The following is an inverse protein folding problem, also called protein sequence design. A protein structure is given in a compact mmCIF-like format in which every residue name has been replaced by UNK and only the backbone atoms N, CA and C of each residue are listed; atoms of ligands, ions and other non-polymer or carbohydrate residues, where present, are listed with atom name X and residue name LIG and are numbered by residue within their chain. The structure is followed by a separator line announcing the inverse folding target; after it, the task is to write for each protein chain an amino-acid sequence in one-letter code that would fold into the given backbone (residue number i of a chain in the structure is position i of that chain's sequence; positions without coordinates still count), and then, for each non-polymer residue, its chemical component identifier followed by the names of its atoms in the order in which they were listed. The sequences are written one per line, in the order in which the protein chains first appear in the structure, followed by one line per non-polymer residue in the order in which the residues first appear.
data_IF_487011018155
#
_entry.id   IF_487011018155
#
_cell.length_a   1.000
_cell.length_b   1.000
_cell.length_c   1.000
_cell.angle_alpha   90.00
_cell.angle_beta   90.00
_cell.angle_gamma   90.00
#
_symmetry.space_group_name_H-M   'P 1'
#
loop_
_entity.id
_entity.type
_entity.pdbx_description
1 polymer ?
#
# COMPACT_ATOMS: atom_id res chain seq x y z
N UNK A 1 19.15 10.42 3.15
CA UNK A 1 18.41 10.97 1.28
C UNK A 1 19.31 12.19 1.44
N UNK A 2 19.86 12.24 0.14
CA UNK A 2 20.17 13.57 -0.57
C UNK A 2 18.60 14.05 -0.74
N UNK A 3 18.79 15.75 -0.29
CA UNK A 3 17.82 16.43 -0.57
C UNK A 3 18.02 16.72 -2.35
N UNK A 4 16.69 16.70 -2.96
CA UNK A 4 16.75 17.13 -3.94
C UNK A 4 16.09 18.38 -4.19
N UNK A 5 16.42 19.14 -4.87
CA UNK A 5 15.55 21.03 -4.70
C UNK A 5 14.07 20.46 -5.41
N UNK A 6 13.31 21.37 -4.98
CA UNK A 6 11.56 21.24 -5.84
C UNK A 6 12.66 21.72 -6.97
N UNK A 7 11.77 21.18 -8.45
CA UNK A 7 11.19 21.63 -9.80
C UNK A 7 10.33 22.90 -9.60
N UNK A 8 10.75 24.47 -9.23
CA UNK A 8 9.48 25.38 -9.87
C UNK A 8 10.22 25.73 -10.91
N UNK A 9 9.19 25.68 -11.63
CA UNK A 9 9.04 26.73 -13.23
C UNK A 9 8.95 25.48 -14.52
N UNK A 10 7.67 25.87 -14.52
CA UNK A 10 6.94 25.80 -15.78
C UNK A 10 5.49 25.66 -16.16
N UNK A 11 4.73 26.12 -15.70
CA UNK A 11 3.06 25.86 -15.98
C UNK A 11 2.73 27.57 -16.23
N UNK A 12 3.29 27.78 -17.49
CA UNK A 12 2.94 29.06 -18.24
C UNK A 12 1.78 28.78 -18.26
N UNK A 13 0.63 29.86 -17.44
CA UNK A 13 -0.49 30.31 -18.06
C UNK A 13 -0.67 30.86 -19.22
N UNK A 14 -1.07 29.51 -20.51
CA UNK A 14 -1.44 29.54 -21.56
C UNK A 14 -3.11 30.22 -21.06
N UNK A 15 -3.16 31.56 -21.47
CA UNK A 15 -4.89 32.10 -21.20
C UNK A 15 -5.47 31.58 -22.79
N UNK A 16 -5.89 30.45 -22.56
CA UNK A 16 -6.70 29.79 -23.78
C UNK A 16 -8.29 30.30 -23.31
N UNK A 17 -8.36 31.21 -24.36
CA UNK A 17 -10.06 31.65 -24.55
C UNK A 17 -10.86 30.29 -25.39
N UNK A 18 -11.57 29.64 -24.45
CA UNK A 18 -12.23 28.45 -24.81
C UNK A 18 -14.01 28.38 -24.23
N UNK A 19 -14.10 28.57 -26.02
CA UNK A 19 -15.84 28.90 -25.80
C UNK A 19 -16.28 27.23 -25.96
N UNK A 20 -16.37 26.68 -25.01
CA UNK A 20 -16.64 25.65 -24.55
C UNK A 20 -17.97 25.65 -23.80
N UNK A 21 -18.81 24.74 -23.88
CA UNK A 21 -20.34 24.65 -23.55
C UNK A 21 -20.35 24.22 -22.14
N UNK A 22 -20.16 24.85 -20.76
CA UNK A 22 -20.44 24.84 -19.52
C UNK A 22 -22.53 24.69 -19.56
N UNK A 23 -22.29 24.21 -19.05
CA UNK A 23 -24.12 23.92 -18.60
C UNK A 23 -23.95 23.89 -16.88
N UNK A 24 -24.72 25.19 -16.42
CA UNK A 24 -24.93 25.61 -15.17
C UNK A 24 -26.12 24.96 -15.15
N UNK A 25 -26.49 23.64 -13.76
CA UNK A 25 -27.46 23.67 -13.32
C UNK A 25 -27.57 23.89 -11.69
N UNK A 26 -28.30 25.24 -11.42
CA UNK A 26 -28.77 25.26 -9.89
C UNK A 26 -27.42 24.82 -9.06
N UNK A 27 -26.30 25.81 -9.58
CA UNK A 27 -24.90 25.76 -8.72
C UNK A 27 -23.98 25.09 -9.11
N UNK A 28 -24.24 23.55 -9.97
CA UNK A 28 -23.52 22.83 -10.02
C UNK A 28 -23.33 23.24 -11.70
N UNK A 29 -21.20 22.88 -12.15
CA UNK A 29 -20.76 22.98 -12.99
C UNK A 29 -20.47 21.62 -13.77
N UNK A 30 -20.99 21.37 -15.03
CA UNK A 30 -20.55 20.75 -16.04
C UNK A 30 -19.41 21.05 -16.94
N UNK A 31 -18.44 19.84 -17.35
CA UNK A 31 -17.41 20.24 -18.28
C UNK A 31 -17.98 18.63 -19.44
N UNK A 32 -18.45 18.92 -20.64
CA UNK A 32 -18.17 17.81 -21.54
C UNK A 32 -19.14 16.33 -20.22
N UNK A 33 -20.63 16.89 -19.74
CA UNK A 33 -21.24 16.15 -19.01
C UNK A 33 -20.52 15.44 -17.42
N UNK A 34 -19.53 16.11 -17.35
CA UNK A 34 -18.61 15.40 -16.04
C UNK A 34 -18.23 16.76 -15.12
N UNK A 35 -18.89 16.41 -13.82
CA UNK A 35 -19.39 17.73 -12.97
C UNK A 35 -18.02 17.74 -12.25
N UNK A 36 -17.78 19.12 -12.56
CA UNK A 36 -16.40 19.72 -12.64
C UNK A 36 -16.19 20.17 -11.21
N UNK A 37 -17.29 21.16 -10.56
CA UNK A 37 -17.42 22.01 -9.47
C UNK A 37 -19.06 21.93 -9.23
N UNK A 38 -18.91 22.59 -7.83
CA UNK A 38 -20.41 22.66 -7.13
C UNK A 38 -20.33 23.01 -5.76
N UNK A 39 -21.12 23.46 -5.04
CA UNK A 39 -21.04 24.13 -3.27
C UNK A 39 -22.08 21.82 -3.15
N UNK A 40 -21.84 21.99 -1.91
CA UNK A 40 -22.43 20.77 -1.23
C UNK A 40 -23.51 20.35 -0.86
N UNK A 41 -24.00 21.61 -0.83
CA UNK A 41 -25.69 22.22 -0.56
C UNK A 41 -26.51 21.65 -1.56
N UNK A 42 -25.74 22.62 -3.20
CA UNK A 42 -26.20 21.97 -4.63
C UNK A 42 -26.33 20.87 -4.82
N UNK A 43 -25.42 20.12 -4.50
CA UNK A 43 -25.33 18.74 -4.36
C UNK A 43 -26.51 18.27 -3.87
N UNK A 44 -26.35 17.87 -2.42
CA UNK A 44 -27.54 17.55 -1.78
C UNK A 44 -28.79 17.92 -2.73
N UNK A 45 -29.19 18.75 -2.84
CA UNK A 45 -30.39 19.62 -3.46
C UNK A 45 -30.76 18.06 -4.46
N UNK A 46 -29.73 18.57 -5.11
CA UNK A 46 -29.99 17.29 -6.41
C UNK A 46 -30.13 15.97 -6.09
N UNK A 47 -29.39 15.45 -5.10
CA UNK A 47 -29.53 14.39 -4.37
C UNK A 47 -31.21 13.82 -3.92
N UNK A 48 -31.78 15.29 -3.27
CA UNK A 48 -33.04 14.99 -2.22
C UNK A 48 -34.15 15.64 -3.11
N UNK A 49 -34.79 14.66 -3.53
CA UNK A 49 -36.34 15.63 -4.17
C UNK A 49 -36.97 16.92 -3.17
N UNK A 50 -37.49 17.96 -4.13
CA UNK A 50 -37.82 18.71 -2.95
C UNK A 50 -39.05 18.76 -3.09
N UNK A 51 -39.63 19.83 -1.93
CA UNK A 51 -40.93 19.66 -1.69
C UNK A 51 -42.37 20.03 -2.28
N UNK A 52 -41.40 20.47 -3.76
CA UNK A 52 -42.50 20.86 -4.97
C UNK A 52 -43.27 20.06 -6.02
N UNK A 53 -42.06 19.20 -6.02
CA UNK A 53 -42.64 17.50 -6.72
C UNK A 53 -43.14 16.56 -6.47
N UNK A 54 -43.12 16.30 -4.72
CA UNK A 54 -44.04 15.30 -4.10
C UNK A 54 -44.87 15.76 -3.01
N UNK A 55 -45.73 16.27 -2.42
CA UNK A 55 -46.44 16.27 -1.53
C UNK A 55 -46.75 15.43 -0.54
N UNK A 56 -46.79 13.86 -1.21
CA UNK A 56 -47.05 13.00 0.12
C UNK A 56 -45.45 12.48 0.48
N UNK A 57 -44.94 12.86 1.62
CA UNK A 57 -44.28 12.24 2.12
C UNK A 57 -43.94 10.37 2.24
N UNK A 58 -44.75 9.96 2.16
CA UNK A 58 -44.77 8.11 2.23
C UNK A 58 -44.64 7.73 0.35
N UNK A 59 -45.28 9.19 -0.44
CA UNK A 59 -44.86 8.61 -1.64
C UNK A 59 -43.22 8.81 -2.09
N UNK A 60 -42.85 10.00 -1.84
CA UNK A 60 -41.62 10.30 -1.83
C UNK A 60 -40.39 9.11 -1.06
N UNK A 61 -40.51 8.71 -0.13
CA UNK A 61 -39.89 7.50 0.94
C UNK A 61 -40.02 6.53 -0.33
N UNK A 62 -41.40 6.36 -0.95
CA UNK A 62 -41.17 5.00 -1.45
C UNK A 62 -40.18 5.24 -3.27
N UNK A 63 -40.32 5.88 -3.32
CA UNK A 63 -39.58 6.26 -4.64
C UNK A 63 -38.32 6.99 -4.53
N UNK A 64 -37.69 6.95 -3.18
CA UNK A 64 -36.15 7.59 -3.23
C UNK A 64 -35.91 6.04 -2.36
N UNK A 65 -36.55 5.21 -1.59
CA UNK A 65 -35.85 4.35 -0.94
C UNK A 65 -34.97 3.31 -1.82
N UNK A 66 -35.38 3.14 -2.82
CA UNK A 66 -34.20 2.09 -3.43
C UNK A 66 -32.94 2.90 -4.20
N UNK A 67 -32.99 4.11 -4.24
CA UNK A 67 -32.05 4.85 -4.27
C UNK A 67 -31.11 4.97 -3.24
N UNK A 68 -31.30 5.06 -1.94
CA UNK A 68 -30.78 5.11 -1.15
C UNK A 68 -30.18 3.73 -0.48
N UNK A 69 -31.13 3.05 -0.99
CA UNK A 69 -30.45 1.23 -0.33
C UNK A 69 -29.39 0.59 -1.51
N UNK A 70 -29.57 1.62 -2.68
CA UNK A 70 -28.09 1.42 -3.84
C UNK A 70 -27.23 2.06 -2.84
N UNK A 71 -26.64 3.27 -3.04
CA UNK A 71 -26.29 4.51 -2.17
C UNK A 71 -25.50 3.20 -0.70
N UNK A 72 -26.47 3.39 0.30
CA UNK A 72 -25.60 2.56 1.14
C UNK A 72 -25.34 0.98 0.84
N UNK A 73 -25.14 0.35 -0.10
CA UNK A 73 -24.95 -0.68 -0.55
C UNK A 73 -23.50 -0.60 -1.50
N UNK A 74 -23.26 0.05 -1.99
CA UNK A 74 -22.01 0.69 -2.88
C UNK A 74 -21.11 1.41 -1.56
N UNK A 75 -21.68 2.31 -0.75
CA UNK A 75 -20.83 2.84 0.52
C UNK A 75 -20.38 1.81 1.32
N UNK A 76 -20.86 0.99 1.87
CA UNK A 76 -21.20 -0.18 2.61
C UNK A 76 -20.08 -1.55 2.28
N UNK A 77 -20.22 -1.07 0.56
CA UNK A 77 -19.23 -2.35 0.13
C UNK A 77 -17.93 -1.87 -0.23
N UNK A 78 -17.86 -0.64 -0.75
CA UNK A 78 -16.66 -0.02 -0.86
C UNK A 78 -15.77 0.86 -0.18
N UNK A 79 -16.10 1.46 1.29
CA UNK A 79 -15.90 1.81 2.44
C UNK A 79 -16.23 1.10 3.62
N UNK A 80 -15.94 0.01 3.63
CA UNK A 80 -16.48 -0.78 4.80
C UNK A 80 -15.80 -0.22 6.12
N UNK A 81 -14.61 0.27 6.23
CA UNK A 81 -14.32 1.04 7.53
C UNK A 81 -14.71 1.71 8.18
N UNK A 82 -15.66 2.73 7.31
CA UNK A 82 -16.48 3.77 8.15
C UNK A 82 -17.29 3.27 9.18
N UNK A 83 -17.80 2.15 8.84
CA UNK A 83 -19.03 0.85 9.57
C UNK A 83 -18.10 0.79 10.87
N UNK A 84 -16.77 0.81 11.01
CA UNK A 84 -15.85 0.17 12.81
C UNK A 84 -16.60 1.51 13.61
N UNK A 85 -16.70 2.53 13.18
CA UNK A 85 -17.13 2.79 14.10
C UNK A 85 -18.34 3.25 14.25
N UNK A 86 -18.44 2.98 15.49
CA UNK A 86 -20.08 2.74 16.57
C UNK A 86 -21.36 3.70 16.17
N UNK A 87 -20.89 4.47 16.42
CA UNK A 87 -22.20 5.53 16.04
C UNK A 87 -22.47 5.78 13.94
N UNK A 88 -21.82 5.30 13.57
CA UNK A 88 -21.94 5.06 11.83
C UNK A 88 -22.31 4.00 11.80
N UNK A 89 -22.05 2.87 12.24
CA UNK A 89 -22.79 1.67 12.42
C UNK A 89 -25.00 1.82 13.20
N UNK A 90 -24.44 2.49 13.87
CA UNK A 90 -25.86 2.90 14.42
C UNK A 90 -26.62 3.34 13.38
N UNK A 91 -26.36 4.64 12.97
CA UNK A 91 -26.91 5.47 12.31
C UNK A 91 -27.43 4.54 10.81
N UNK A 92 -26.28 4.17 10.10
CA UNK A 92 -26.54 2.63 9.05
C UNK A 92 -27.73 2.00 9.74
N UNK A 93 -28.17 1.34 10.67
CA UNK A 93 -29.25 0.52 11.77
C UNK A 93 -30.24 1.13 11.03
N UNK A 94 -30.25 2.42 12.03
CA UNK A 94 -31.41 2.91 12.02
C UNK A 94 -32.34 4.05 10.77
N UNK A 95 -31.42 4.23 9.78
CA UNK A 95 -31.96 4.44 8.27
C UNK A 95 -31.72 3.56 7.90
N UNK A 96 -31.34 2.29 7.72
CA UNK A 96 -31.79 1.25 7.09
C UNK A 96 -33.26 -0.04 7.56
N UNK A 97 -32.98 0.35 9.32
CA UNK A 97 -34.61 0.03 9.79
C UNK A 97 -35.70 1.11 9.07
N UNK A 98 -35.42 2.28 9.15
CA UNK A 98 -36.66 3.24 8.46
C UNK A 98 -37.09 3.21 7.03
N UNK A 99 -36.14 2.73 5.99
CA UNK A 99 -36.15 2.45 4.96
C UNK A 99 -37.17 1.04 4.91
N UNK A 100 -36.89 -0.01 5.31
CA UNK A 100 -37.15 -1.10 5.36
C UNK A 100 -38.88 -1.64 6.16
N UNK A 101 -39.37 -0.65 6.49
CA UNK A 101 -40.47 -0.37 7.70
C UNK A 101 -42.04 -0.31 6.57
N UNK A 102 -42.06 -1.61 6.05
CA UNK A 102 -43.54 -1.66 5.33
C UNK A 102 -43.12 -2.81 4.29
N UNK A 103 -41.84 -2.84 3.69
CA UNK A 103 -41.70 -3.80 2.22
C UNK A 103 -40.84 -4.94 3.19
N UNK A 104 -41.35 -6.10 2.80
CA UNK A 104 -40.44 -7.09 2.52
C UNK A 104 -39.15 -7.95 2.53
N UNK A 105 -38.88 -7.23 0.55
CA UNK A 105 -38.07 -7.01 -0.40
C UNK A 105 -36.98 -6.04 0.43
N UNK A 106 -37.15 -5.12 0.73
CA UNK A 106 -36.19 -4.16 1.21
C UNK A 106 -35.07 -4.75 2.56
N UNK A 107 -36.70 -5.53 3.32
CA UNK A 107 -35.89 -6.32 4.92
C UNK A 107 -34.39 -7.11 4.16
N UNK A 108 -35.24 -7.67 3.18
CA UNK A 108 -34.58 -8.71 2.72
C UNK A 108 -32.90 -8.34 2.33
N UNK A 109 -33.17 -7.10 1.33
CA UNK A 109 -31.79 -6.53 0.60
C UNK A 109 -31.14 -5.68 1.91
N UNK A 110 -31.72 -4.94 3.01
CA UNK A 110 -30.74 -4.84 3.68
C UNK A 110 -29.86 -5.69 4.64
N UNK A 111 -31.12 -6.63 5.16
CA UNK A 111 -29.88 -8.00 5.85
C UNK A 111 -28.76 -8.51 5.33
N UNK A 112 -29.26 -8.39 3.87
CA UNK A 112 -28.32 -9.00 3.22
C UNK A 112 -27.39 -8.35 3.25
N UNK A 113 -27.13 -6.80 2.99
CA UNK A 113 -25.99 -6.20 3.17
C UNK A 113 -25.04 -5.98 4.68
N UNK A 114 -26.49 -5.62 5.52
CA UNK A 114 -25.54 -5.92 6.82
C UNK A 114 -24.64 -7.14 6.95
N UNK A 115 -25.23 -8.26 6.69
CA UNK A 115 -24.66 -9.54 6.86
C UNK A 115 -23.08 -9.26 6.14
N UNK A 116 -23.24 -8.87 4.92
CA UNK A 116 -22.12 -8.39 3.62
C UNK A 116 -20.78 -8.09 4.75
N UNK A 117 -21.35 -6.89 5.01
CA UNK A 117 -20.66 -5.70 5.89
C UNK A 117 -20.05 -6.55 6.95
N UNK A 118 -21.07 -7.03 8.03
CA UNK A 118 -20.37 -7.73 9.43
C UNK A 118 -19.30 -8.63 8.54
N UNK A 119 -19.21 -9.57 7.51
CA UNK A 119 -18.81 -10.54 7.51
C UNK A 119 -17.37 -10.00 6.87
N UNK A 120 -17.07 -8.94 6.28
CA UNK A 120 -16.02 -8.28 5.51
C UNK A 120 -15.07 -7.64 6.92
N UNK A 121 -15.75 -7.01 7.99
CA UNK A 121 -15.16 -5.96 9.43
C UNK A 121 -14.55 -7.41 10.11
N UNK A 122 -15.56 -8.39 9.78
CA UNK A 122 -15.13 -9.96 10.99
C UNK A 122 -13.24 -10.02 10.42
N UNK A 123 -13.28 -10.44 8.93
CA UNK A 123 -12.56 -10.72 8.56
C UNK A 123 -11.09 -9.78 8.49
N UNK A 124 -11.67 -8.69 8.58
CA UNK A 124 -10.09 -7.76 8.75
C UNK A 124 -9.88 -7.36 10.01
N UNK A 125 -10.96 -7.60 11.15
CA UNK A 125 -10.54 -7.55 12.83
C UNK A 125 -9.43 -8.83 12.78
N UNK A 126 -9.64 -10.17 12.31
CA UNK A 126 -9.05 -11.74 12.21
C UNK A 126 -7.73 -11.68 11.44
N UNK A 127 -7.69 -10.71 10.17
CA UNK A 127 -6.25 -10.60 10.01
C UNK A 127 -5.36 -9.25 10.47
N UNK A 128 -5.84 -8.52 11.20
CA UNK A 128 -5.35 -7.53 12.62
C UNK A 128 -4.75 -8.55 13.66
N UNK A 129 -5.54 -9.36 13.74
CA UNK A 129 -5.14 -10.37 14.85
C UNK A 129 -3.69 -11.37 14.20
N UNK A 130 -3.87 -11.69 13.36
CA UNK A 130 -3.25 -12.47 12.82
C UNK A 130 -1.54 -11.78 12.66
N UNK A 131 -1.53 -10.49 12.41
CA UNK A 131 -0.52 -9.99 12.22
C UNK A 131 0.51 -9.76 13.13
N UNK A 132 -1.03 -9.59 14.24
CA UNK A 132 0.16 -8.92 15.63
C UNK A 132 0.10 -10.19 16.22
N UNK A 133 -0.03 -11.59 16.06
CA UNK A 133 0.96 -13.07 16.51
C UNK A 133 1.52 -12.70 15.91
N UNK A 134 2.01 -12.76 14.23
CA UNK A 134 3.21 -13.03 13.48
C UNK A 134 4.39 -12.23 13.96
N UNK A 135 3.85 -11.22 13.99
CA UNK A 135 4.91 -10.02 14.63
C UNK A 135 5.58 -10.61 16.16
N UNK A 136 4.72 -10.70 17.34
CA UNK A 136 4.99 -11.39 18.38
C UNK A 136 5.75 -12.35 18.47
N UNK A 137 5.67 -13.65 17.08
CA UNK A 137 6.33 -14.60 16.72
C UNK A 137 8.23 -14.16 16.68
N UNK A 138 7.88 -13.33 15.43
CA UNK A 138 8.85 -13.10 15.20
C UNK A 138 9.94 -12.16 16.15
N UNK A 139 9.23 -11.32 17.24
CA UNK A 139 9.89 -10.81 18.09
C UNK A 139 10.39 -11.47 19.05
N UNK A 140 9.81 -12.82 19.37
CA UNK A 140 10.13 -13.75 20.15
C UNK A 140 10.67 -14.73 19.90
N UNK A 141 11.38 -14.96 18.12
CA UNK A 141 12.61 -15.65 17.57
C UNK A 141 14.05 -15.02 17.68
N UNK A 142 13.68 -13.45 17.66
CA UNK A 142 15.12 -12.55 17.46
C UNK A 142 15.72 -12.32 18.76
N UNK A 143 14.56 -12.79 20.28
CA UNK A 143 14.88 -12.69 21.21
C UNK A 143 15.74 -14.20 21.50
N UNK A 144 15.08 -15.32 21.25
CA UNK A 144 16.08 -15.98 21.60
C UNK A 144 17.49 -16.47 20.18
N UNK A 145 17.78 -16.19 19.39
CA UNK A 145 18.51 -15.73 18.53
C UNK A 145 19.55 -14.95 18.93
N UNK A 146 19.19 -14.11 20.15
CA UNK A 146 20.10 -12.85 21.03
C UNK A 146 20.66 -14.02 21.80
N UNK A 147 20.03 -14.56 22.82
CA UNK A 147 19.94 -15.85 23.74
C UNK A 147 20.99 -17.21 23.38
N UNK A 148 20.78 -17.31 22.52
CA UNK A 148 21.04 -18.72 21.74
C UNK A 148 21.70 -18.63 20.09
N UNK A 149 22.78 -17.76 20.13
CA UNK A 149 22.93 -17.73 18.53
C UNK A 149 23.28 -18.91 17.64
N UNK A 150 23.42 -19.80 18.32
CA UNK A 150 23.97 -21.14 17.69
C UNK A 150 22.32 -22.00 17.79
N UNK A 151 21.43 -21.52 18.60
CA UNK A 151 20.35 -22.65 18.15
C UNK A 151 19.11 -22.54 17.05
N UNK A 152 19.44 -21.06 16.00
CA UNK A 152 18.20 -21.15 15.50
C UNK A 152 18.39 -20.68 13.74
N UNK A 153 20.01 -21.29 13.62
CA UNK A 153 20.59 -21.55 12.25
C UNK A 153 20.22 -22.14 11.16
N UNK A 154 18.46 -21.83 10.66
CA UNK A 154 18.16 -23.01 10.01
C UNK A 154 18.52 -21.37 8.66
N UNK A 155 19.91 -22.24 8.17
CA UNK A 155 20.05 -20.89 6.77
C UNK A 155 18.54 -20.89 5.68
N UNK A 156 18.19 -19.77 4.82
CA UNK A 156 17.32 -19.79 4.02
C UNK A 156 17.36 -20.65 3.17
N UNK A 157 18.55 -20.71 2.76
CA UNK A 157 18.69 -21.64 1.24
C UNK A 157 18.52 -23.47 1.92
N UNK A 158 18.25 -23.99 2.88
CA UNK A 158 17.38 -24.96 3.57
C UNK A 158 16.45 -25.32 3.33
N UNK A 159 15.77 -23.91 3.74
CA UNK A 159 14.19 -23.98 3.42
C UNK A 159 13.77 -23.56 1.87
N UNK A 160 14.60 -22.43 1.30
CA UNK A 160 13.95 -22.88 -0.06
C UNK A 160 15.40 -22.41 -0.94
N UNK A 161 16.01 -22.91 -1.99
CA UNK A 161 16.74 -22.85 -2.61
C UNK A 161 16.55 -22.24 -4.17
N UNK A 162 15.35 -22.18 -4.45
CA UNK A 162 14.16 -22.42 -5.58
C UNK A 162 14.07 -20.63 -5.92
N UNK A 163 14.60 -19.87 -6.68
CA UNK A 163 13.99 -17.86 -6.61
C UNK A 163 12.70 -17.85 -7.06
N UNK A 164 12.28 -18.87 -7.97
CA UNK A 164 10.95 -18.84 -8.44
C UNK A 164 10.17 -19.20 -7.29
N UNK A 165 10.28 -20.12 -6.66
CA UNK A 165 8.96 -20.41 -5.66
C UNK A 165 9.31 -19.71 -4.58
N UNK A 166 10.71 -18.76 -4.27
CA UNK A 166 10.33 -17.65 -3.21
C UNK A 166 9.65 -16.33 -3.97
N UNK A 167 10.13 -16.11 -5.23
CA UNK A 167 9.35 -15.01 -5.14
C UNK A 167 7.89 -14.99 -5.62
N UNK A 168 7.41 -16.00 -5.63
CA UNK A 168 5.51 -16.56 -5.46
C UNK A 168 4.98 -16.52 -4.40
N UNK A 169 6.03 -16.98 -3.53
CA UNK A 169 5.71 -16.42 -1.62
C UNK A 169 5.91 -15.50 -1.28
N UNK A 170 6.88 -14.72 -1.93
CA UNK A 170 6.78 -13.33 -1.66
C UNK A 170 5.89 -12.59 -2.27
N UNK A 171 4.96 -13.16 -3.40
CA UNK A 171 4.01 -12.30 -4.29
C UNK A 171 3.04 -13.05 -3.61
N UNK A 172 2.61 -13.67 -2.66
CA UNK A 172 1.23 -14.04 -2.05
C UNK A 172 1.28 -13.46 -0.91
N UNK A 173 2.55 -13.09 -0.29
CA UNK A 173 2.18 -11.95 0.85
C UNK A 173 2.20 -10.82 0.57
N UNK A 174 2.51 -9.86 -0.55
CA UNK A 174 2.32 -9.04 -0.86
C UNK A 174 0.89 -8.41 -1.50
N UNK A 175 0.09 -9.78 -2.38
CA UNK A 175 -1.19 -9.62 -2.47
C UNK A 175 -1.99 -10.27 -1.17
N UNK A 176 -1.82 -10.85 -0.48
CA UNK A 176 -2.64 -10.67 1.01
C UNK A 176 -2.79 -9.04 1.51
N UNK A 177 -1.50 -9.00 1.56
CA UNK A 177 -1.43 -7.12 2.65
C UNK A 177 -2.32 -6.51 1.42
N UNK A 178 -1.84 -6.26 0.14
CA UNK A 178 -2.68 -5.37 -0.43
C UNK A 178 -3.47 -5.58 -0.54
N UNK A 179 -4.66 -6.58 -0.52
CA UNK A 179 -6.49 -7.18 -0.56
C UNK A 179 -6.61 -6.40 0.84
N UNK A 180 -5.87 -6.19 1.69
CA UNK A 180 -6.71 -5.82 3.01
C UNK A 180 -6.48 -4.01 2.58
N UNK A 181 -6.08 -3.19 2.15
CA UNK A 181 -6.06 -1.83 2.22
C UNK A 181 -6.97 -1.22 1.53
N UNK A 182 -7.59 -0.43 1.97
CA UNK A 182 -8.80 0.55 1.83
C UNK A 182 -8.74 1.68 1.49
N UNK A 183 -9.31 1.97 0.18
CA UNK A 183 -9.50 3.95 -0.14
C UNK A 183 -9.19 4.46 0.32
N UNK A 184 -9.91 4.29 1.65
CA UNK A 184 -10.32 5.61 2.60
C UNK A 184 -8.61 5.79 3.45
N UNK A 185 -7.76 4.71 3.32
CA UNK A 185 -6.21 4.98 4.21
C UNK A 185 -5.71 5.37 3.53
N UNK A 186 -6.28 5.37 2.35
CA UNK A 186 -4.59 6.37 1.28
C UNK A 186 -5.36 8.38 1.52
N UNK A 187 -6.44 8.63 2.20
CA UNK A 187 -6.94 9.65 2.48
C UNK A 187 -7.10 10.06 3.70
N UNK A 188 -6.88 9.28 4.59
CA UNK A 188 -6.50 9.13 5.96
C UNK A 188 -5.34 9.34 6.22
N UNK A 189 -4.31 8.82 5.21
CA UNK A 189 -2.84 9.51 5.74
C UNK A 189 -2.26 10.15 5.13
N UNK A 190 -2.93 11.24 4.26
CA UNK A 190 -2.63 12.40 4.44
C UNK A 190 -2.93 13.19 5.19
N UNK A 191 -4.17 12.89 5.77
CA UNK A 191 -4.48 14.17 6.80
C UNK A 191 -4.02 14.34 8.16
N UNK A 192 -3.67 12.61 8.85
CA UNK A 192 -2.54 13.14 9.56
C UNK A 192 -1.46 13.73 9.66
N UNK A 193 -0.63 14.20 8.83
CA UNK A 193 -0.02 15.25 8.77
C UNK A 193 0.10 16.53 8.94
N UNK A 194 -1.18 16.80 8.79
CA UNK A 194 -1.57 18.34 9.11
C UNK A 194 -1.66 18.52 10.79
N UNK A 195 -1.90 17.11 11.86
CA UNK A 195 -2.20 17.29 13.33
C UNK A 195 -0.97 17.02 13.65
N UNK A 196 0.05 16.97 13.73
CA UNK A 196 1.33 16.64 14.03
C UNK A 196 2.26 17.85 13.92
N UNK A 197 1.44 19.32 13.63
CA UNK A 197 1.74 20.72 14.11
C UNK A 197 0.64 21.43 15.22
N UNK A 198 -0.54 20.92 15.46
CA UNK A 198 -1.31 21.25 16.10
C UNK A 198 -1.94 19.85 16.84
N UNK A 199 -1.58 20.83 18.64
CA UNK A 199 -2.75 19.86 19.67
C UNK A 199 -4.23 20.03 19.19
N UNK A 200 -4.54 18.66 18.98
CA UNK A 200 -5.77 17.83 19.50
C UNK A 200 -6.21 16.77 18.74
N UNK A 201 -5.92 15.72 19.15
CA UNK A 201 -6.48 14.84 19.03
C UNK A 201 -8.08 14.45 18.82
N UNK A 202 -9.06 14.65 17.61
CA UNK A 202 -10.49 14.25 17.58
C UNK A 202 -9.74 13.06 17.20
N UNK A 203 -10.37 11.98 17.63
CA UNK A 203 -10.54 10.53 17.25
C UNK A 203 -8.93 9.58 17.76
N UNK A 204 -8.66 9.82 19.10
CA UNK A 204 -7.57 9.26 19.75
C UNK A 204 -7.81 7.73 20.10
N UNK A 205 -8.60 7.34 19.81
CA UNK A 205 -8.74 5.70 20.29
C UNK A 205 -8.79 4.52 19.54
N UNK A 206 -7.88 4.89 18.63
CA UNK A 206 -6.77 3.98 17.68
C UNK A 206 -5.81 3.30 17.43
N UNK A 207 -4.57 2.79 18.45
CA UNK A 207 -3.59 2.46 18.45
C UNK A 207 -3.97 0.82 17.86
N UNK A 208 -4.62 1.19 17.06
CA UNK A 208 -4.15 -0.14 15.61
C UNK A 208 -3.43 0.52 14.26
N UNK A 209 -2.53 -0.55 13.99
CA UNK A 209 -1.32 -0.11 12.76
C UNK A 209 -2.46 -0.18 11.32
N UNK A 210 -2.78 0.69 10.87
CA UNK A 210 -3.77 0.75 9.18
C UNK A 210 -2.94 -0.57 8.94
N UNK A 211 -3.70 -1.08 7.73
CA UNK A 211 -3.41 -2.13 6.74
C UNK A 211 -2.12 -1.26 6.22
N UNK A 212 -2.24 -0.23 5.81
CA UNK A 212 -1.59 0.74 5.03
C UNK A 212 -0.08 0.85 5.78
N UNK A 213 -0.13 0.84 6.97
CA UNK A 213 1.20 1.06 8.10
C UNK A 213 2.01 -0.34 7.68
N UNK A 214 0.85 -1.46 8.25
CA UNK A 214 1.43 -2.74 7.81
C UNK A 214 1.71 -3.23 6.77
N UNK A 215 1.56 -2.59 5.52
CA UNK A 215 2.00 -2.93 4.49
C UNK A 215 3.66 -2.16 4.18
N UNK A 216 3.88 -1.02 4.99
CA UNK A 216 5.01 -0.51 4.96
C UNK A 216 6.09 -0.89 5.51
N UNK A 217 5.48 -1.84 6.94
CA UNK A 217 5.94 -2.35 7.90
C UNK A 217 6.80 -3.69 6.93
N UNK A 218 6.01 -4.36 6.43
CA UNK A 218 6.38 -5.58 5.42
C UNK A 218 7.47 -5.19 4.59
N UNK A 219 7.10 -3.99 3.68
CA UNK A 219 8.28 -3.52 2.72
C UNK A 219 9.68 -3.56 3.79
N UNK A 220 9.83 -2.83 4.55
CA UNK A 220 11.08 -2.24 5.76
C UNK A 220 11.52 -3.76 6.11
N UNK A 221 10.60 -4.80 6.70
CA UNK A 221 10.88 -5.92 7.24
C UNK A 221 11.49 -6.36 6.31
N UNK A 222 11.08 -6.59 4.70
CA UNK A 222 11.80 -7.79 3.86
C UNK A 222 13.30 -7.20 3.38
N UNK A 223 13.47 -5.66 3.18
CA UNK A 223 14.54 -5.28 3.23
C UNK A 223 15.75 -5.90 4.28
N UNK A 224 15.13 -5.85 5.43
CA UNK A 224 16.38 -5.69 6.60
C UNK A 224 16.32 -7.24 6.74
N UNK A 225 14.99 -8.16 6.17
CA UNK A 225 15.14 -9.32 6.24
C UNK A 225 16.72 -10.07 5.32
N UNK A 226 16.58 -9.99 3.81
CA UNK A 226 17.59 -9.94 2.90
C UNK A 226 18.71 -9.13 3.40
N UNK A 227 19.56 -8.17 3.98
CA UNK A 227 20.47 -7.60 4.64
C UNK A 227 21.04 -8.97 5.94
N UNK A 228 20.16 -9.23 6.89
CA UNK A 228 20.24 -10.21 7.62
C UNK A 228 20.99 -11.19 7.05
N UNK A 229 20.38 -11.63 6.02
CA UNK A 229 20.53 -13.45 5.77
C UNK A 229 22.04 -13.35 4.51
N UNK A 230 22.11 -12.26 4.44
CA UNK A 230 23.95 -12.03 3.44
C UNK A 230 24.56 -11.45 4.88
N UNK A 231 24.53 -10.55 5.78
CA UNK A 231 24.98 -10.84 6.99
C UNK A 231 25.85 -11.61 8.01
N UNK A 232 24.36 -12.73 7.98
CA UNK A 232 24.54 -13.57 9.04
C UNK A 232 25.85 -15.02 8.73
N UNK A 233 25.98 -15.29 7.41
CA UNK A 233 26.90 -16.31 6.88
C UNK A 233 28.56 -15.84 7.35
N UNK A 234 28.98 -16.77 8.36
CA UNK A 234 30.49 -16.75 8.62
C UNK A 234 31.35 -16.49 7.38
N UNK A 235 31.13 -17.62 6.65
CA UNK A 235 31.89 -17.68 5.36
C UNK A 235 31.51 -16.96 4.26
N UNK A 236 32.48 -16.34 3.34
CA UNK A 236 32.58 -15.51 2.35
C UNK A 236 31.51 -16.52 1.18
N UNK A 237 31.76 -17.22 0.95
CA UNK A 237 31.48 -17.85 -0.30
C UNK A 237 29.43 -18.31 0.01
N UNK A 238 29.65 -18.50 1.37
CA UNK A 238 28.03 -18.93 1.43
C UNK A 238 27.38 -17.34 1.31
N UNK A 239 27.86 -16.25 1.78
CA UNK A 239 27.23 -14.98 1.71
C UNK A 239 27.38 -14.60 0.15
N UNK A 240 27.86 -14.78 -0.74
CA UNK A 240 28.02 -14.35 -2.15
C UNK A 240 26.97 -15.46 -2.67
N UNK A 241 26.67 -16.46 -2.10
CA UNK A 241 25.74 -17.52 -2.91
C UNK A 241 24.57 -16.75 -2.50
N UNK A 242 24.22 -16.33 -1.14
CA UNK A 242 22.84 -15.67 -0.68
C UNK A 242 22.49 -14.50 -1.81
N UNK A 243 23.77 -13.73 -1.83
CA UNK A 243 23.19 -12.60 -2.71
C UNK A 243 22.80 -12.94 -4.10
N UNK A 244 23.19 -13.77 -4.90
CA UNK A 244 23.21 -14.38 -6.32
C UNK A 244 21.94 -15.13 -6.00
N UNK A 245 21.10 -15.89 -5.26
CA UNK A 245 19.84 -16.14 -4.83
C UNK A 245 18.90 -15.15 -4.88
N UNK A 246 19.84 -13.58 -3.99
CA UNK A 246 18.55 -12.78 -3.91
C UNK A 246 18.34 -12.03 -5.23
N UNK A 247 19.78 -12.30 -6.05
CA UNK A 247 19.40 -11.42 -7.43
C UNK A 247 18.66 -12.04 -8.51
N UNK A 248 18.34 -13.55 -8.60
CA UNK A 248 17.55 -14.71 -8.91
C UNK A 248 16.03 -14.02 -8.59
N UNK A 249 16.17 -13.99 -7.36
CA UNK A 249 14.59 -13.63 -6.61
C UNK A 249 14.07 -12.61 -7.19
N UNK A 250 15.17 -11.27 -6.91
CA UNK A 250 14.74 -9.79 -7.83
C UNK A 250 13.92 -10.15 -9.11
N UNK A 251 14.41 -11.08 -9.91
CA UNK A 251 14.69 -10.98 -11.05
C UNK A 251 13.29 -11.53 -11.48
N UNK A 252 13.20 -12.32 -10.28
CA UNK A 252 11.66 -13.40 -10.35
C UNK A 252 10.57 -12.50 -9.80
N UNK A 253 10.57 -11.66 -8.66
CA UNK A 253 9.67 -10.68 -9.21
C UNK A 253 9.73 -9.85 -9.97
N UNK A 254 10.26 -8.99 -10.68
CA UNK A 254 10.50 -8.41 -12.29
C UNK A 254 9.42 -8.76 -12.81
N UNK A 255 9.70 -10.11 -13.14
CA UNK A 255 9.18 -10.50 -14.60
C UNK A 255 7.47 -11.33 -14.20
N UNK A 256 7.20 -11.15 -12.49
CA UNK A 256 5.82 -11.46 -12.08
C UNK A 256 4.90 -10.05 -12.25
N UNK A 257 5.94 -9.29 -11.86
CA UNK A 257 4.80 -7.88 -12.14
C UNK A 257 5.09 -7.42 -10.33
N UNK A 258 5.91 -7.87 -9.67
CA UNK A 258 5.89 -7.53 -8.08
C UNK A 258 7.25 -6.61 -8.00
N UNK A 259 7.15 -5.14 -8.60
CA UNK A 259 7.88 -4.05 -8.03
C UNK A 259 8.25 -3.60 -6.73
N UNK A 260 7.27 -4.13 -5.82
CA UNK A 260 7.36 -3.80 -4.06
C UNK A 260 8.56 -4.66 -3.40
N UNK A 261 8.45 -5.77 -3.94
CA UNK A 261 9.64 -7.33 -2.98
C UNK A 261 11.23 -6.63 -4.26
N UNK A 262 10.92 -6.56 -5.18
CA UNK A 262 11.93 -6.25 -5.81
C UNK A 262 12.87 -5.07 -5.47
N UNK A 263 11.98 -3.59 -5.15
CA UNK A 263 12.63 -3.17 -4.53
C UNK A 263 13.06 -2.99 -3.05
N UNK A 264 12.20 -3.89 -2.40
CA UNK A 264 13.11 -3.92 -0.46
C UNK A 264 14.11 -5.06 -1.05
N UNK A 265 13.87 -5.71 -1.77
CA UNK A 265 15.68 -6.55 -1.99
C UNK A 265 17.19 -5.68 -2.68
N UNK A 266 16.39 -4.90 -3.54
CA UNK A 266 17.39 -3.84 -3.58
C UNK A 266 17.94 -3.09 -3.02
N UNK A 267 16.64 -2.77 -1.90
CA UNK A 267 17.07 -1.65 -1.00
C UNK A 267 17.83 -2.25 0.17
N UNK A 268 17.40 -3.73 0.81
CA UNK A 268 18.30 -4.73 1.84
C UNK A 268 19.61 -4.86 0.91
N UNK A 269 20.07 -5.05 -0.10
CA UNK A 269 21.46 -5.24 -0.66
C UNK A 269 22.32 -3.58 -0.68
N UNK A 270 21.86 -2.83 -0.60
CA UNK A 270 21.93 -1.47 -0.75
C UNK A 270 22.19 -0.76 0.49
N UNK A 271 21.96 -1.49 1.30
CA UNK A 271 22.02 -1.55 2.56
C UNK A 271 23.81 -1.32 3.15
N UNK A 272 24.17 0.04 3.48
CA UNK A 272 25.27 -0.08 4.04
C UNK A 272 26.64 -1.13 4.86
N UNK A 273 25.51 -1.88 5.59
CA UNK A 273 26.04 -2.87 6.23
C UNK A 273 26.55 -4.34 4.63
N UNK A 274 25.94 -3.98 4.03
CA UNK A 274 25.97 -5.03 3.01
C UNK A 274 26.68 -4.53 1.30
N UNK A 275 26.50 -3.29 1.60
CA UNK A 275 27.47 -2.28 0.19
C UNK A 275 29.15 -2.40 0.40
N UNK A 276 28.84 -2.39 1.80
CA UNK A 276 30.77 -2.35 2.10
C UNK A 276 31.43 -3.56 2.03
N UNK A 277 30.59 -4.77 2.14
CA UNK A 277 31.17 -6.10 2.21
C UNK A 277 32.45 -6.60 0.62
N UNK A 278 33.02 -5.50 0.53
CA UNK A 278 33.66 -5.08 -0.93
C UNK A 278 34.43 -6.71 -1.08
N UNK A 279 35.06 -7.75 -0.47
CA UNK A 279 35.52 -8.66 -0.86
C UNK A 279 34.35 -10.30 -1.50
N UNK A 280 33.19 -9.88 -0.85
CA UNK A 280 31.77 -11.07 -0.60
C UNK A 280 31.52 -10.33 -2.26
N UNK A 281 31.25 -9.00 -2.37
CA UNK A 281 30.97 -8.55 -3.68
C UNK A 281 31.79 -8.99 -4.97
N UNK A 282 32.92 -8.95 -4.59
CA UNK A 282 33.78 -9.24 -5.62
C UNK A 282 33.72 -10.94 -6.44
N UNK A 283 33.01 -11.48 -5.67
CA UNK A 283 32.43 -13.45 -5.76
C UNK A 283 31.10 -13.45 -6.38
N UNK A 284 30.34 -12.09 -6.52
CA UNK A 284 29.04 -11.89 -6.80
C UNK A 284 29.15 -11.68 -8.54
N UNK A 285 28.40 -11.98 -9.07
CA UNK A 285 28.11 -11.72 -10.45
C UNK A 285 27.12 -10.65 -10.39
N UNK A 286 27.60 -9.16 -10.41
CA UNK A 286 27.05 -8.04 -10.47
C UNK A 286 26.07 -7.72 -11.58
N UNK A 287 25.78 -8.28 -12.76
CA UNK A 287 25.55 -7.50 -14.12
C UNK A 287 23.76 -8.00 -13.92
N UNK A 288 23.41 -8.65 -13.58
CA UNK A 288 22.05 -8.82 -13.59
C UNK A 288 21.69 -8.09 -12.37
N UNK A 289 22.17 -7.71 -11.04
CA UNK A 289 21.79 -6.66 -9.92
C UNK A 289 22.15 -5.53 -10.85
N UNK A 290 22.92 -5.27 -11.36
CA UNK A 290 22.95 -3.85 -12.03
C UNK A 290 21.78 -3.44 -13.21
N UNK A 291 21.44 -4.23 -13.80
CA UNK A 291 19.86 -4.05 -14.77
C UNK A 291 19.27 -4.24 -13.86
N UNK A 292 18.88 -4.75 -13.16
CA UNK A 292 17.47 -4.43 -11.63
C UNK A 292 17.52 -3.11 -11.02
N UNK A 293 18.91 -2.73 -10.47
CA UNK A 293 18.81 -1.34 -10.45
C UNK A 293 18.75 -0.44 -11.25
N UNK A 294 19.15 -0.44 -12.43
CA UNK A 294 18.64 0.39 -13.50
C UNK A 294 17.50 0.24 -13.52
N UNK A 295 15.85 -0.45 -13.42
CA UNK A 295 15.27 -0.65 -13.66
C UNK A 295 14.52 -0.07 -12.88
N UNK A 296 14.94 0.04 -11.27
CA UNK A 296 14.29 0.71 -10.49
C UNK A 296 15.24 2.21 -9.84
N UNK A 297 15.66 2.41 -11.21
CA UNK A 297 16.57 4.01 -10.71
C UNK A 297 15.37 5.32 -10.71
N UNK A 298 15.87 6.09 -9.72
CA UNK A 298 15.03 7.18 -9.22
C UNK A 298 14.72 8.58 -10.51
N UNK A 299 16.50 8.61 -10.93
CA UNK A 299 16.39 9.36 -12.24
C UNK A 299 15.43 9.55 -13.44
N UNK A 300 14.98 10.77 -13.73
CA UNK A 300 13.36 10.91 -14.19
C UNK A 300 12.29 10.75 -13.91
N UNK A 301 12.00 10.89 -12.19
CA UNK A 301 11.34 10.27 -11.39
C UNK A 301 10.93 8.68 -11.71
N UNK A 302 11.56 8.13 -11.61
CA UNK A 302 11.82 6.70 -11.55
C UNK A 302 10.99 6.37 -13.22
N UNK A 303 11.83 6.86 -14.33
CA UNK A 303 11.84 6.91 -15.69
C UNK A 303 11.60 5.06 -15.86
N UNK A 304 12.36 4.79 -15.97
CA UNK A 304 12.33 3.19 -15.95
C UNK A 304 10.91 2.34 -15.31
N UNK A 305 11.12 2.58 -14.29
CA UNK A 305 10.30 1.81 -13.60
C UNK A 305 8.85 2.00 -13.74
N UNK A 306 8.70 3.62 -13.79
CA UNK A 306 7.29 3.65 -14.57
C UNK A 306 6.90 3.18 -15.81
N UNK A 307 7.87 2.83 -16.79
CA UNK A 307 7.97 1.92 -18.23
C UNK A 307 7.80 0.61 -18.14
N UNK A 308 8.49 -0.07 -17.28
CA UNK A 308 8.34 -1.41 -16.74
C UNK A 308 6.74 -1.33 -16.03
N UNK A 309 6.01 -0.78 -15.23
CA UNK A 309 5.12 -0.61 -14.66
C UNK A 309 3.93 -0.43 -15.48
N UNK A 310 4.08 -0.34 -16.27
CA UNK A 310 2.90 0.65 -18.05
C UNK A 310 2.95 -0.77 -18.53
N UNK A 311 3.86 -1.78 -18.67
CA UNK A 311 4.17 -3.01 -19.57
C UNK A 311 3.41 -3.72 -18.66
N UNK A 312 3.63 -3.88 -17.20
CA UNK A 312 2.76 -4.63 -16.66
C UNK A 312 1.43 -4.80 -16.88
N UNK A 313 1.02 -3.20 -16.09
CA UNK A 313 -0.54 -2.55 -16.20
C UNK A 313 -1.30 -3.60 -17.78
N UNK A 314 -0.05 -3.09 -18.73
CA UNK A 314 -1.41 -3.39 -20.38
C UNK A 314 -1.08 -4.85 -20.22
N UNK A 315 -0.14 -5.91 -19.72
CA UNK A 315 -0.07 -7.04 -19.84
C UNK A 315 -1.02 -7.56 -19.18
N UNK A 316 -1.38 -6.91 -17.91
CA UNK A 316 -2.87 -7.23 -16.80
C UNK A 316 -3.98 -7.38 -17.49
N UNK A 317 -4.57 -5.94 -18.29
CA UNK A 317 -5.34 -5.54 -18.70
C UNK A 317 -5.64 -6.90 -20.21
N UNK A 318 -4.55 -7.66 -21.19
CA UNK A 318 -4.82 -8.10 -21.95
C UNK A 318 -4.27 -9.62 -21.62
N UNK A 319 -4.77 -9.95 -20.37
CA UNK A 319 -4.34 -11.59 -19.65
C UNK A 319 -4.71 -12.47 -20.32
N UNK A 320 -4.46 -13.54 -20.63
CA UNK A 320 -5.23 -14.67 -21.04
C UNK A 320 -5.22 -15.70 -19.90
N UNK A 321 -4.00 -15.57 -18.67
CA UNK A 321 -4.29 -16.08 -17.44
C UNK A 321 -3.99 -15.43 -16.19
N UNK A 322 -4.11 -15.75 -15.05
CA UNK A 322 -4.66 -15.07 -13.70
C UNK A 322 -3.23 -15.00 -13.36
N UNK A 323 -2.35 -15.32 -13.56
CA UNK A 323 -0.23 -14.75 -13.39
C UNK A 323 -0.36 -13.59 -14.27
N UNK A 324 -0.56 -13.53 -15.29
CA UNK A 324 -0.46 -12.13 -15.97
C UNK A 324 -1.21 -10.77 -15.82
N UNK A 325 -2.26 -10.98 -14.89
CA UNK A 325 -2.93 -9.89 -14.13
C UNK A 325 -2.14 -9.08 -12.88
N UNK A 326 -1.17 -10.18 -12.15
CA UNK A 326 -0.18 -9.66 -11.15
C UNK A 326 0.50 -8.69 -11.59
N UNK A 327 -0.15 -7.51 -10.77
CA UNK A 327 0.56 -6.21 -10.79
C UNK A 327 0.95 -5.30 -9.59
N UNK A 328 1.75 -5.12 -8.50
CA UNK A 328 2.10 -5.15 -7.41
C UNK A 328 3.23 -3.64 -7.49
N UNK A 329 3.02 -2.54 -7.62
CA UNK A 329 3.13 -1.33 -7.97
C UNK A 329 4.43 -1.46 -6.54
N UNK A 330 5.49 -0.50 -7.01
CA UNK A 330 6.80 0.08 -5.93
C UNK A 330 5.87 1.38 -4.99
N UNK A 331 5.14 0.63 -3.77
CA UNK A 331 4.24 1.00 -3.09
C UNK A 331 4.50 2.39 -3.07
N UNK A 332 5.53 2.92 -1.90
CA UNK A 332 6.20 4.17 -1.44
C UNK A 332 5.75 5.56 -2.73
N UNK A 333 6.36 5.02 -4.01
CA UNK A 333 6.29 5.90 -4.84
C UNK A 333 5.12 6.11 -5.43
N UNK A 334 4.11 4.75 -5.44
CA UNK A 334 2.34 5.24 -5.70
C UNK A 334 1.73 6.28 -4.50
N UNK A 335 2.10 6.23 -3.26
CA UNK A 335 1.80 6.62 -1.81
C UNK A 335 1.93 8.43 -2.51
N UNK A 336 3.54 8.31 -2.50
CA UNK A 336 4.25 10.03 -2.74
C UNK A 336 3.80 10.54 -3.91
N UNK A 337 3.31 10.36 -5.35
CA UNK A 337 2.24 10.24 -6.21
C UNK A 337 1.11 10.78 -6.16
N UNK A 338 0.49 10.03 -4.99
CA UNK A 338 -1.52 10.45 -4.70
C UNK A 338 -0.95 11.69 -3.68
N UNK A 339 0.10 11.65 -3.20
CA UNK A 339 0.26 12.82 -1.39
C UNK A 339 0.29 13.97 -2.80
N UNK A 340 1.44 14.01 -3.54
CA UNK A 340 1.85 15.27 -4.27
C UNK A 340 0.81 15.91 -5.60
N UNK A 341 0.00 14.61 -5.63
CA UNK A 341 -0.97 14.85 -6.62
C UNK A 341 -2.34 15.99 -5.63
N UNK A 342 -2.98 15.16 -4.14
CA UNK A 342 -3.53 15.79 -3.19
C UNK A 342 -2.83 17.39 -3.05
N UNK A 343 -1.20 17.42 -2.49
CA UNK A 343 -0.41 19.17 -2.13
C UNK A 343 -0.71 19.91 -3.28
N UNK A 344 -0.56 19.13 -4.36
CA UNK A 344 -0.41 20.45 -5.87
C UNK A 344 -1.98 21.07 -5.87
N UNK A 345 -3.01 20.90 -5.43
CA UNK A 345 -4.55 21.31 -5.87
C UNK A 345 -5.36 22.02 -4.66
N UNK A 346 -5.78 23.18 -4.38
CA UNK A 346 -6.48 22.99 -3.62
C UNK A 346 -7.55 22.40 -3.19
N UNK A 347 -8.59 22.03 -2.73
CA UNK A 347 -10.10 21.14 -2.08
C UNK A 347 -10.98 21.60 -2.11
N UNK A 348 -10.67 23.25 -2.35
CA UNK A 348 -12.34 24.58 -2.90
C UNK A 348 -11.29 25.16 -4.07
N UNK A 349 -12.10 25.46 -4.98
CA UNK A 349 -11.77 26.31 -5.93
C UNK A 349 -11.84 28.05 -5.18
N UNK A 350 -11.26 29.42 -5.79
CA UNK A 350 -11.84 30.75 -4.76
C UNK A 350 -12.84 31.15 -4.89
N UNK A 351 -14.08 30.53 -5.55
CA UNK A 351 -15.60 30.46 -5.21
C UNK A 351 -16.27 29.54 -4.57
N UNK A 352 -15.53 28.82 -3.30
CA UNK A 352 -15.33 28.32 -2.32
C UNK A 352 -16.10 26.41 -2.71
N UNK A 353 -16.43 26.24 -3.81
CA UNK A 353 -17.02 25.25 -4.83
C UNK A 353 -15.97 24.03 -4.58
N UNK A 354 -16.74 22.80 -4.39
CA UNK A 354 -15.67 21.56 -4.55
C UNK A 354 -14.58 21.76 -5.49
N UNK A 355 -13.71 20.70 -5.47
CA UNK A 355 -12.84 20.78 -6.70
C UNK A 355 -13.14 19.61 -7.35
N UNK A 356 -13.53 19.23 -7.93
CA UNK A 356 -14.22 17.99 -8.21
C UNK A 356 -13.27 17.47 -9.18
N UNK A 357 -12.49 18.35 -9.89
CA UNK A 357 -11.40 17.64 -11.08
C UNK A 357 -9.95 16.96 -10.25
N UNK A 358 -9.70 18.07 -9.28
CA UNK A 358 -8.76 17.30 -8.41
C UNK A 358 -9.10 15.66 -7.68
N UNK A 359 -10.26 15.52 -7.06
CA UNK A 359 -10.45 14.43 -6.11
C UNK A 359 -11.04 13.05 -7.59
N UNK A 360 -11.51 13.65 -8.66
CA UNK A 360 -11.39 12.91 -9.93
C UNK A 360 -9.71 12.37 -10.93
N UNK A 361 -9.11 13.00 -10.84
CA UNK A 361 -7.53 12.61 -10.74
C UNK A 361 -6.79 11.72 -9.61
N UNK A 362 -7.14 11.63 -8.11
CA UNK A 362 -6.81 11.48 -7.40
C UNK A 362 -7.70 10.11 -6.87
N UNK A 363 -8.98 9.43 -7.52
CA UNK A 363 -9.92 8.84 -7.38
C UNK A 363 -9.30 7.55 -8.86
N UNK A 364 -8.79 8.77 -9.84
CA UNK A 364 -8.30 7.36 -11.31
C UNK A 364 -6.61 6.50 -10.31
N UNK A 365 -5.86 7.03 -10.05
CA UNK A 365 -5.04 6.56 -9.24
C UNK A 365 -5.21 5.79 -8.17
N UNK A 366 -6.35 5.89 -7.15
CA UNK A 366 -6.96 5.07 -6.21
C UNK A 366 -7.63 3.93 -7.18
N UNK A 367 -8.45 4.42 -8.20
CA UNK A 367 -9.40 3.06 -8.75
C UNK A 367 -8.02 1.91 -9.24
N UNK A 368 -7.14 2.50 -9.90
CA UNK A 368 -6.26 1.53 -10.53
C UNK A 368 -5.66 0.70 -10.08
N UNK A 369 -5.20 0.96 -8.38
CA UNK A 369 -4.86 -0.05 -7.05
C UNK A 369 -5.68 -0.44 -6.92
N UNK A 370 -7.70 0.04 -6.51
CA UNK A 370 -8.34 -0.98 -5.95
C UNK A 370 -8.32 -1.93 -6.93
N UNK A 371 -8.31 -2.48 -9.00
CA UNK A 371 -8.04 -3.36 -9.58
C UNK A 371 -6.67 -4.16 -9.45
N UNK A 372 -5.82 -3.67 -8.99
CA UNK A 372 -4.67 -4.48 -8.78
C UNK A 372 -4.92 -5.62 -7.74
N UNK A 373 -5.63 -5.18 -6.33
CA UNK A 373 -5.19 -5.51 -5.59
C UNK A 373 -6.86 -6.77 -4.95
N UNK A 374 -7.33 -6.86 -6.54
CA UNK A 374 -8.19 -7.88 -6.32
C UNK A 374 -7.74 -9.05 -6.76
N UNK A 375 -6.50 -9.07 -7.05
CA UNK A 375 -5.91 -10.88 -8.11
C UNK A 375 -5.45 -11.46 -6.95
N UNK A 376 -6.58 -12.65 -6.80
CA UNK A 376 -6.23 -13.42 -6.12
C UNK A 376 -4.24 -14.63 -6.81
N UNK A 377 -3.61 -14.68 -6.26
CA UNK A 377 -2.47 -15.17 -5.86
C UNK A 377 -2.39 -16.71 -6.64
N UNK A 378 -2.44 -16.67 -8.07
CA UNK A 378 -2.13 -18.10 -8.53
C UNK A 378 -1.28 -19.37 -8.84
N UNK A 379 -0.52 -19.03 -7.49
CA UNK A 379 1.03 -19.52 -7.12
C UNK A 379 0.51 -20.78 -5.83
N UNK A 380 0.70 -21.33 -5.53
CA UNK A 380 0.72 -22.11 -4.45
C UNK A 380 1.31 -22.41 -3.11
N UNK A 381 0.28 -22.11 -2.65
CA UNK A 381 1.21 -21.59 -1.25
C UNK A 381 2.38 -23.05 -0.03
N UNK A 382 3.44 -22.34 0.12
CA UNK A 382 4.49 -23.44 0.20
C UNK A 382 4.30 -22.63 2.09
N UNK A 383 3.54 -23.32 3.02
CA UNK A 383 3.57 -22.83 4.62
C UNK A 383 4.56 -22.66 5.15
N UNK A 384 5.77 -23.76 5.00
CA UNK A 384 6.97 -23.57 5.64
C UNK A 384 7.69 -22.27 4.80
N UNK A 385 7.87 -22.16 3.78
CA UNK A 385 8.56 -20.68 3.32
C UNK A 385 7.96 -19.31 3.78
N UNK A 386 6.58 -19.80 3.70
CA UNK A 386 5.69 -18.19 4.16
C UNK A 386 5.84 -17.81 5.68
N UNK A 387 6.26 -19.35 6.39
CA UNK A 387 6.36 -18.93 7.98
C UNK A 387 7.45 -18.63 8.15
N UNK A 388 8.71 -18.96 7.38
CA UNK A 388 9.51 -18.54 7.33
C UNK A 388 9.81 -16.84 7.02
N UNK A 389 9.57 -16.33 5.74
CA UNK A 389 9.33 -15.20 5.38
C UNK A 389 9.17 -14.10 6.42
N UNK A 390 7.43 -14.26 7.25
CA UNK A 390 6.88 -14.01 7.77
C UNK A 390 7.77 -13.86 9.32
N UNK A 391 8.21 -14.93 10.02
CA UNK A 391 8.61 -15.08 11.11
C UNK A 391 10.15 -14.48 11.89
N UNK A 392 11.09 -15.31 10.66
CA UNK A 392 12.35 -15.19 10.61
C UNK A 392 13.11 -13.94 11.22
N UNK A 393 14.28 -13.87 12.04
CA UNK A 393 14.49 -12.89 13.36
C UNK A 393 15.27 -12.03 11.99
N UNK A 394 15.09 -10.69 12.05
CA UNK A 394 15.58 -9.32 11.69
C UNK A 394 16.42 -8.91 12.25
N UNK A 395 17.58 -8.57 11.76
CA UNK A 395 18.52 -7.63 12.53
C UNK A 395 18.32 -6.17 12.53
N UNK A 396 18.17 -5.46 13.80
CA UNK A 396 18.30 -3.67 13.71
C UNK A 396 19.78 -3.58 12.84
N UNK A 397 19.69 -2.21 12.34
CA UNK A 397 20.63 -1.41 11.86
C UNK A 397 22.12 -2.13 12.34
N UNK A 398 21.76 -1.42 14.25
CA UNK A 398 23.81 -1.77 14.87
C UNK A 398 23.75 -3.08 14.71
N UNK A 399 23.00 -4.22 14.72
CA UNK A 399 23.44 -5.66 14.74
C UNK A 399 23.62 -6.27 13.11
N UNK A 400 23.14 -5.69 12.26
CA UNK A 400 23.53 -5.33 10.77
C UNK A 400 25.09 -4.98 10.60
N UNK A 401 25.29 -3.76 11.20
CA UNK A 401 26.41 -3.53 10.75
C UNK A 401 27.84 -4.21 11.89
N UNK A 402 27.10 -4.82 13.15
CA UNK A 402 28.22 -5.60 13.67
C UNK A 402 28.15 -7.00 12.89
N UNK A 403 27.31 -7.57 12.46
CA UNK A 403 27.96 -8.88 11.95
C UNK A 403 28.84 -8.63 10.23
N UNK A 404 28.21 -7.38 10.25
CA UNK A 404 28.84 -6.56 8.81
C UNK A 404 30.72 -6.22 9.04
N UNK A 405 31.04 -5.94 10.30
CA UNK A 405 32.66 -5.65 10.42
C UNK A 405 32.84 -6.97 11.38
N UNK A 406 32.43 -7.97 11.47
CA UNK A 406 32.57 -9.63 12.55
C UNK A 406 33.04 -10.29 10.86
N UNK A 407 32.15 -10.04 9.79
CA UNK A 407 31.99 -10.80 8.31
C UNK A 407 33.46 -9.58 7.45
N UNK A 408 33.96 -8.84 7.66
CA UNK A 408 34.89 -8.06 6.45
C UNK A 408 35.26 -6.49 7.71
N UNK A 409 36.05 -6.75 8.82
CA UNK A 409 36.69 -5.80 9.60
C UNK A 409 36.69 -4.46 8.96
N UNK A 410 36.95 -3.10 10.00
CA UNK A 410 36.87 -1.82 9.12
C UNK A 410 38.19 -1.47 8.31
N UNK A 411 37.50 -0.75 7.27
CA UNK A 411 38.52 -0.21 6.43
C UNK A 411 39.18 1.11 6.47
N UNK A 412 38.47 1.95 7.04
CA UNK A 412 38.74 3.14 7.17
C UNK A 412 38.02 4.11 8.90
N UNK A 413 39.47 5.45 9.33
CA UNK A 413 38.75 5.41 10.51
C UNK A 413 37.42 5.74 11.27
N UNK A 414 36.71 6.18 10.11
CA UNK A 414 35.03 6.46 10.87
C UNK A 414 34.35 4.72 10.70
N UNK A 415 34.87 4.13 9.82
CA UNK A 415 34.32 2.75 10.02
C UNK A 415 34.72 1.84 11.54
N UNK A 416 36.41 2.73 11.76
CA UNK A 416 36.71 1.85 12.83
C UNK A 416 35.86 2.45 14.12
N UNK A 417 35.82 3.90 14.14
CA UNK A 417 34.54 4.63 15.24
C UNK A 417 33.86 4.12 15.60
N UNK A 418 32.92 3.80 14.15
CA UNK A 418 31.36 3.24 14.42
C UNK A 418 31.60 1.80 14.93
N UNK A 419 32.78 1.03 14.65
CA UNK A 419 32.74 -0.28 14.78
C UNK A 419 33.24 -0.01 16.82
N UNK A 420 33.87 0.64 17.09
CA UNK A 420 34.17 1.24 18.85
C UNK A 420 32.45 1.71 19.30
N UNK A 421 32.14 2.26 18.41
CA UNK A 421 30.69 2.60 19.30
C UNK A 421 29.84 1.49 19.24
N UNK A 422 29.65 0.57 18.54
CA UNK A 422 28.51 -0.21 18.68
C UNK A 422 28.80 -1.65 19.54
N UNK A 423 30.45 -1.23 20.20
CA UNK A 423 31.20 -2.35 21.02
C UNK A 423 31.03 -2.35 22.52
N UNK A 424 30.82 -0.29 22.61
CA UNK A 424 30.47 -0.18 23.71
C UNK A 424 29.14 -0.20 24.56
#
# INVERSE_FOLDING_TARGET
MPQTSPLTGMLVSSGYNQNQNQTKEEGLYYHDNTLVSGSLEALIHHLVPSMDYYPDVSMRIRKLAPKILQLLQEWTETFSYDFRDERMMRSLKELTQRLSSGDELYRKVVHQMIQVLIRKLTTLSQYEEALVKINATATDRLTVLKAKPQAIQRDMLSICNDPFTMAQQLTHIELERLSNIEPEEFIQAFEKKDLLDNDKSCFSDQKKASSLEAYVQWFNRLSFLVATEICMPVKKKQRARVMEFFIDVARECFNIGNFNSLMAIISGMNMSPVSRLKKTWSKVKTDKFDILEHQMDPSGNFYNYRTALRGATQRSRTANSTREKIVIPFFSLLIKDIYFLNEGCSNRMQNGHVNFEKFWEMAKRVSEFMVWKKVECPFEKDRKILQYLLTAPVFSEDTLYLASYESEGPENHMEKDRWKSLRL
#
